data_IF_753683762080
#
_entry.id   IF_753683762080
#
_cell.length_a   1.000
_cell.length_b   1.000
_cell.length_c   1.000
_cell.angle_alpha   90.00
_cell.angle_beta   90.00
_cell.angle_gamma   90.00
#
_symmetry.space_group_name_H-M   'P 1'
#
loop_
_entity.id
_entity.type
_entity.pdbx_description
1 polymer ?
#
# COMPACT_ATOMS: atom_id res chain seq x y z
N UNK A 1 6.18 17.03 -5.01
CA UNK A 1 4.94 17.06 -4.71
C UNK A 1 3.62 16.16 -4.57
N UNK A 2 3.44 15.42 -6.10
CA UNK A 2 2.53 15.00 -5.93
C UNK A 2 2.76 13.53 -5.41
N UNK A 3 3.54 12.96 -4.93
CA UNK A 3 4.26 11.69 -4.55
C UNK A 3 3.67 12.21 -2.93
N UNK A 4 3.81 13.17 -2.62
CA UNK A 4 3.67 14.25 -1.29
C UNK A 4 2.12 13.75 -0.78
N UNK A 5 1.56 14.93 -1.72
CA UNK A 5 0.15 14.60 -1.41
C UNK A 5 -0.51 13.29 -1.76
N UNK A 6 -0.07 12.69 -2.01
CA UNK A 6 -1.04 11.64 -2.07
C UNK A 6 -0.71 10.36 -0.91
N UNK A 7 0.55 10.68 -0.46
CA UNK A 7 0.97 9.66 0.92
C UNK A 7 -0.10 10.57 1.66
N UNK A 8 0.15 11.88 1.71
CA UNK A 8 -1.15 12.94 2.86
C UNK A 8 -3.02 12.47 2.98
N UNK A 9 -2.85 12.41 1.49
CA UNK A 9 -4.89 11.76 1.39
C UNK A 9 -4.38 10.57 1.66
N UNK A 10 -3.51 9.34 1.26
CA UNK A 10 -4.11 7.81 2.05
C UNK A 10 -3.46 8.08 3.20
N UNK A 11 -3.20 8.42 3.92
CA UNK A 11 -2.61 8.57 5.24
C UNK A 11 -3.13 9.10 6.41
N UNK A 12 -4.22 10.34 5.60
CA UNK A 12 -5.17 10.72 6.47
C UNK A 12 -6.31 10.02 7.99
N UNK A 13 -6.03 9.19 7.06
CA UNK A 13 -7.46 7.85 7.85
C UNK A 13 -6.97 7.13 9.13
N UNK A 14 -5.27 7.53 9.28
CA UNK A 14 -4.34 6.61 10.03
C UNK A 14 -4.58 5.25 9.42
N UNK A 15 -4.24 5.14 7.83
CA UNK A 15 -4.21 3.47 7.50
C UNK A 15 -3.12 2.93 8.18
N UNK A 16 -3.00 1.53 8.28
CA UNK A 16 -1.77 1.32 9.01
C UNK A 16 -0.84 0.38 7.49
N UNK A 17 -1.64 0.51 6.36
CA UNK A 17 -0.87 -0.04 5.37
C UNK A 17 -1.24 0.44 3.69
N UNK A 18 -0.87 0.74 2.95
CA UNK A 18 -0.97 0.84 1.08
C UNK A 18 -1.16 0.04 0.62
N UNK A 19 -2.64 -0.62 -0.30
CA UNK A 19 -2.82 -1.62 -1.51
C UNK A 19 -2.64 -0.84 -2.43
N UNK A 20 -1.81 -1.04 -3.66
CA UNK A 20 -1.67 -0.46 -5.02
C UNK A 20 -1.77 -1.93 -5.87
N UNK A 21 -2.54 -1.63 -6.95
CA UNK A 21 -2.22 -3.08 -8.32
C UNK A 21 -1.58 -2.49 -9.09
N UNK A 22 -0.69 -1.61 -8.89
CA UNK A 22 0.17 -1.03 -9.80
C UNK A 22 2.22 -0.97 -9.33
N UNK A 23 2.91 -1.74 -9.96
CA UNK A 23 3.75 -1.85 -9.55
C UNK A 23 4.78 -1.01 -9.25
N UNK A 24 5.08 0.26 -10.18
CA UNK A 24 5.38 1.36 -10.15
C UNK A 24 4.94 2.33 -8.89
N UNK A 25 3.64 2.13 -8.94
CA UNK A 25 3.35 2.78 -7.48
C UNK A 25 3.43 2.90 -6.13
N UNK A 26 3.86 0.86 -6.62
CA UNK A 26 4.20 0.56 -4.99
C UNK A 26 5.62 1.02 -4.85
N UNK A 27 6.64 0.81 -5.81
CA UNK A 27 7.80 0.91 -5.63
C UNK A 27 8.25 2.57 -5.37
N UNK A 28 7.19 3.41 -5.88
CA UNK A 28 7.60 5.03 -6.04
C UNK A 28 6.52 5.55 -4.44
N UNK A 29 5.46 5.15 -3.79
CA UNK A 29 5.62 5.51 -2.66
C UNK A 29 5.83 4.68 -2.02
N UNK A 30 6.35 3.66 -1.38
CA UNK A 30 6.92 2.75 -0.26
C UNK A 30 8.41 3.47 -0.15
N UNK A 31 8.69 4.67 -1.15
CA UNK A 31 10.06 5.27 -1.56
C UNK A 31 9.74 6.69 -0.29
N UNK A 32 8.76 6.79 0.06
CA UNK A 32 8.04 8.55 0.55
C UNK A 32 7.62 8.00 1.77
N UNK A 33 6.99 6.50 2.24
CA UNK A 33 6.74 6.63 4.04
C UNK A 33 7.06 4.96 4.54
N UNK A 34 7.56 4.72 5.74
CA UNK A 34 7.59 3.52 6.43
C UNK A 34 6.10 2.98 6.37
N UNK A 35 5.16 3.16 5.98
CA UNK A 35 3.87 2.52 6.18
C UNK A 35 4.26 1.53 4.77
N UNK A 36 3.70 -0.03 4.87
CA UNK A 36 4.26 -0.59 4.01
C UNK A 36 3.17 -0.60 3.01
N UNK A 37 3.42 -0.69 1.66
CA UNK A 37 3.16 -0.53 0.65
C UNK A 37 3.06 -2.11 -0.48
N UNK A 38 2.01 -2.45 -0.21
CA UNK A 38 1.71 -3.89 -0.71
C UNK A 38 1.11 -4.14 -2.45
N UNK A 39 1.12 -5.41 -2.96
CA UNK A 39 -0.02 -5.68 -3.77
C UNK A 39 -1.30 -6.44 -3.31
N UNK A 40 -2.06 -5.75 -3.97
CA UNK A 40 -3.71 -5.63 -2.69
C UNK A 40 -4.24 -7.24 -3.11
N UNK A 41 -3.42 -8.34 -3.72
CA UNK A 41 -3.55 -9.34 -4.25
C UNK A 41 -2.92 -10.28 -2.29
N UNK A 42 -1.57 -10.25 -2.38
CA UNK A 42 -0.78 -10.18 -1.17
C UNK A 42 -1.75 -9.92 0.31
N UNK A 43 -2.61 -8.80 0.30
CA UNK A 43 -3.19 -8.80 1.43
C UNK A 43 -4.74 -9.12 1.28
N UNK A 44 -5.33 -9.77 0.50
CA UNK A 44 -6.06 -10.54 0.74
C UNK A 44 -5.99 -12.28 0.75
N UNK A 45 -4.49 -12.82 0.05
CA UNK A 45 -4.55 -14.00 0.36
C UNK A 45 -3.51 -14.53 2.22
N UNK A 46 -3.07 -13.69 2.89
CA UNK A 46 -3.01 -13.40 4.02
C UNK A 46 -4.27 -13.22 5.04
N UNK A 47 -5.17 -13.14 4.31
CA UNK A 47 -6.15 -12.97 4.93
C UNK A 47 -7.61 -14.30 4.42
N UNK A 48 -7.19 -14.87 3.21
CA UNK A 48 -7.96 -15.99 2.88
C UNK A 48 -6.98 -17.55 3.51
N UNK A 49 -6.12 -17.09 4.06
CA UNK A 49 -4.70 -18.26 4.02
C UNK A 49 -5.00 -19.54 2.93
N UNK A 50 -3.79 -20.61 3.25
CA UNK A 50 -3.70 -21.73 2.28
C UNK A 50 -4.92 -22.44 2.13
N UNK A 51 -5.63 -22.77 0.81
CA UNK A 51 -7.01 -23.36 0.50
C UNK A 51 -6.81 -24.50 1.30
N UNK A 52 -7.71 -25.10 1.66
CA UNK A 52 -7.92 -26.51 2.91
C UNK A 52 -8.11 -27.40 1.64
#
# INVERSE_FOLDING_TARGET
RLRANKLDALLEGGAARIASANIGCITHLQAGTDKPVLHWIELIDSRLGPAS
#
